data_IF_324766446566
#
_entry.id   IF_324766446566
#
_cell.length_a   1.000
_cell.length_b   1.000
_cell.length_c   1.000
_cell.angle_alpha   90.00
_cell.angle_beta   90.00
_cell.angle_gamma   90.00
#
_symmetry.space_group_name_H-M   'P 1'
#
loop_
_entity.id
_entity.type
_entity.pdbx_description
1 polymer ?
#
# COMPACT_ATOMS: atom_id res chain seq x y z
N UNK A 1 0.85 16.04 11.73
CA UNK A 1 1.88 15.46 11.05
C UNK A 1 2.15 14.30 10.91
N UNK A 2 1.37 13.01 11.47
CA UNK A 2 1.37 12.11 11.24
C UNK A 2 1.62 11.16 9.99
N UNK A 3 0.93 11.43 9.39
CA UNK A 3 0.61 11.11 7.64
C UNK A 3 1.86 11.33 6.47
N UNK A 4 2.58 12.70 7.25
CA UNK A 4 3.63 12.63 5.94
C UNK A 4 4.85 12.17 6.69
N UNK A 5 5.07 12.24 8.16
CA UNK A 5 5.80 10.81 8.82
C UNK A 5 6.47 9.10 8.27
N UNK A 6 4.76 8.93 8.41
CA UNK A 6 4.14 7.57 7.49
C UNK A 6 4.55 7.26 6.56
N UNK A 7 4.39 8.40 5.57
CA UNK A 7 4.99 8.40 4.26
C UNK A 7 6.52 8.14 3.96
N UNK A 8 7.32 8.85 4.73
CA UNK A 8 8.95 9.44 4.84
C UNK A 8 9.62 7.71 5.41
N UNK A 9 8.61 6.90 6.45
CA UNK A 9 8.99 5.77 6.72
C UNK A 9 8.59 4.99 5.42
N UNK A 10 7.90 4.80 5.07
CA UNK A 10 7.32 3.76 3.81
C UNK A 10 8.24 4.20 2.87
N UNK A 11 8.57 5.13 1.95
CA UNK A 11 9.47 5.09 1.15
C UNK A 11 11.00 4.74 1.79
N UNK A 12 11.50 5.21 3.06
CA UNK A 12 12.77 4.81 3.57
C UNK A 12 12.92 3.48 3.27
N UNK A 13 12.20 2.74 4.06
CA UNK A 13 11.45 1.02 4.05
C UNK A 13 12.24 0.57 2.94
N UNK A 14 11.16 0.91 1.45
CA UNK A 14 10.85 0.66 0.50
C UNK A 14 12.18 1.11 -0.40
N UNK A 15 13.07 2.31 -0.07
CA UNK A 15 14.50 2.59 -0.79
C UNK A 15 15.33 1.43 -0.10
N UNK A 16 15.32 1.42 1.17
CA UNK A 16 16.14 0.27 1.51
C UNK A 16 15.91 -1.26 0.98
N UNK A 17 14.84 -1.66 0.76
CA UNK A 17 14.73 -2.86 0.17
C UNK A 17 15.28 -2.92 -1.35
N UNK A 18 14.92 -2.03 -1.93
CA UNK A 18 14.81 -1.82 -3.10
C UNK A 18 16.47 -1.74 -3.77
N UNK A 19 17.46 -1.45 -2.40
CA UNK A 19 19.11 -1.63 -2.26
C UNK A 19 19.49 -3.10 -2.86
N UNK A 20 18.55 -4.46 -2.50
CA UNK A 20 18.89 -5.39 -2.05
C UNK A 20 18.09 -6.24 -3.34
N UNK A 21 16.54 -6.08 -3.14
CA UNK A 21 15.75 -6.42 -4.08
C UNK A 21 14.19 -5.59 -4.20
N UNK A 22 14.40 -5.53 -5.98
CA UNK A 22 13.22 -4.66 -6.09
C UNK A 22 12.43 -4.74 -5.92
N UNK A 23 11.09 -4.11 -5.36
CA UNK A 23 9.55 -3.89 -4.90
C UNK A 23 9.14 -2.87 -5.21
N UNK A 24 8.05 -2.56 -5.95
CA UNK A 24 7.07 -1.47 -6.43
C UNK A 24 6.78 -0.68 -5.49
N UNK A 25 7.08 0.85 -5.25
CA UNK A 25 6.45 2.03 -4.18
C UNK A 25 5.22 2.11 -4.25
N UNK A 26 4.91 1.82 -5.42
CA UNK A 26 3.51 2.26 -6.35
C UNK A 26 2.56 1.37 -5.18
N UNK A 27 2.85 0.12 -5.13
CA UNK A 27 2.35 -0.85 -5.07
C UNK A 27 1.82 -0.88 -3.29
N UNK A 28 3.12 -0.56 -2.44
CA UNK A 28 3.35 -0.36 -0.85
C UNK A 28 2.68 0.80 -0.98
N UNK A 29 2.68 1.52 -1.55
CA UNK A 29 1.90 3.07 -1.38
C UNK A 29 0.59 2.67 -1.14
N UNK A 30 -0.18 2.03 -2.43
CA UNK A 30 -1.84 1.45 -2.42
C UNK A 30 -1.94 0.31 -1.20
N UNK A 31 -1.49 -0.62 -0.88
CA UNK A 31 -1.30 -1.47 0.34
C UNK A 31 -1.23 -0.52 1.54
N UNK A 32 -0.59 0.35 1.96
CA UNK A 32 -0.49 1.27 2.46
C UNK A 32 -1.73 2.25 2.93
N UNK A 33 -2.50 2.57 2.09
CA UNK A 33 -3.70 3.57 1.77
C UNK A 33 -5.13 2.66 2.02
N UNK A 34 -5.16 1.23 1.61
CA UNK A 34 -5.76 0.38 1.85
C UNK A 34 -6.11 -0.22 3.51
N UNK A 35 -4.68 -0.40 4.48
CA UNK A 35 -4.18 -0.33 5.55
C UNK A 35 -5.33 0.96 6.22
N UNK A 36 -4.59 2.43 6.16
CA UNK A 36 -4.92 3.18 6.50
C UNK A 36 -7.26 3.64 6.59
N UNK A 37 -7.61 3.39 5.19
CA UNK A 37 -8.92 3.03 5.12
C UNK A 37 -9.47 1.94 6.34
N UNK A 38 -8.94 0.79 6.09
CA UNK A 38 -9.04 -0.62 7.07
C UNK A 38 -9.40 -0.06 8.41
N UNK A 39 -8.42 0.85 8.99
CA UNK A 39 -8.13 0.91 10.02
C UNK A 39 -9.28 2.76 10.82
N UNK A 40 -9.12 3.39 10.01
CA UNK A 40 -10.07 4.71 9.97
C UNK A 40 -11.43 4.64 10.29
N UNK A 41 -12.17 3.48 8.68
CA UNK A 41 -13.15 3.10 9.00
C UNK A 41 -13.48 1.60 9.48
N UNK A 42 -13.15 1.25 10.79
CA UNK A 42 -13.81 0.37 11.39
C UNK A 42 -14.78 0.52 12.20
N UNK A 43 -15.43 1.69 11.86
CA UNK A 43 -17.07 2.15 12.21
C UNK A 43 -17.50 2.80 11.44
N UNK A 44 -17.68 2.73 9.94
CA UNK A 44 -18.28 3.24 9.19
C UNK A 44 -20.08 2.40 8.65
N UNK A 45 -20.94 2.82 7.91
CA UNK A 45 -21.62 2.26 7.40
C UNK A 45 -20.99 1.06 6.28
N UNK A 46 -21.19 -0.48 6.18
CA UNK A 46 -20.54 -1.27 5.49
C UNK A 46 -20.32 -0.88 3.45
N UNK A 47 -21.40 0.06 3.54
CA UNK A 47 -21.01 0.70 2.15
C UNK A 47 -19.99 1.20 1.51
N UNK A 48 -19.41 2.46 2.86
CA UNK A 48 -17.97 3.35 2.65
C UNK A 48 -17.10 2.20 2.37
N UNK A 49 -16.70 0.80 3.56
CA UNK A 49 -15.67 0.30 3.61
C UNK A 49 -15.84 -0.82 2.60
N UNK A 50 -17.04 -0.78 1.78
CA UNK A 50 -16.83 -1.49 0.01
C UNK A 50 -16.39 -0.73 -0.42
N UNK A 51 -16.95 0.43 -1.03
CA UNK A 51 -15.89 1.23 -1.95
C UNK A 51 -14.91 2.02 -1.79
N UNK A 52 -14.14 1.66 -0.91
CA UNK A 52 -12.32 1.83 -0.46
C UNK A 52 -12.41 0.60 -1.09
N UNK A 53 -12.42 -0.34 -0.54
CA UNK A 53 -12.22 -1.89 -0.60
C UNK A 53 -11.93 -1.53 -2.03
N UNK A 54 -13.08 -1.58 -3.07
CA UNK A 54 -13.38 -1.87 -4.81
C UNK A 54 -12.01 -0.98 -5.14
N UNK A 55 -12.18 0.47 -5.03
CA UNK A 55 -11.39 1.08 -5.04
C UNK A 55 -10.05 0.99 -5.54
N UNK A 56 -9.78 0.53 -3.88
CA UNK A 56 -8.29 0.43 -3.30
C UNK A 56 -7.61 -1.05 -4.04
N UNK A 57 -8.47 -1.82 -4.60
CA UNK A 57 -8.29 -3.31 -5.52
C UNK A 57 -8.06 -2.41 -6.83
N UNK A 58 -8.99 -1.37 -7.47
CA UNK A 58 -8.92 -1.53 -9.11
C UNK A 58 -7.61 -0.62 -8.60
N UNK A 59 -7.61 0.71 -8.19
CA UNK A 59 -5.86 1.03 -8.41
C UNK A 59 -4.81 -0.19 -7.73
N UNK A 60 -4.60 -1.04 -7.35
CA UNK A 60 -3.95 -2.07 -7.40
C UNK A 60 -3.60 -2.41 -8.78
N UNK A 61 -4.73 -2.97 -9.44
CA UNK A 61 -5.14 -3.69 -10.89
C UNK A 61 -4.02 -2.70 -11.76
N UNK A 62 -4.45 -1.81 -11.72
CA UNK A 62 -4.03 -0.48 -12.80
C UNK A 62 -2.84 -0.25 -12.65
N UNK A 63 -2.30 0.05 -11.32
CA UNK A 63 -0.54 0.03 -11.24
C UNK A 63 -0.29 -0.94 -10.91
N UNK A 64 -0.13 -2.59 -11.05
CA UNK A 64 0.30 -3.97 -11.11
C UNK A 64 0.34 -3.61 -12.74
N UNK A 65 -0.69 -3.56 -13.42
CA UNK A 65 -0.66 -3.62 -14.96
C UNK A 65 0.60 -2.71 -15.51
N UNK A 66 0.35 -1.36 -15.04
CA UNK A 66 1.23 -0.36 -15.93
C UNK A 66 3.08 -0.80 -15.67
N UNK A 67 3.12 -1.90 -14.75
CA UNK A 67 4.39 -2.59 -13.82
C UNK A 67 4.55 -3.20 -14.38
N UNK A 68 3.91 -4.11 -14.99
CA UNK A 68 4.29 -5.35 -15.67
C UNK A 68 4.83 -5.12 -17.58
N UNK A 69 3.21 -3.78 -17.63
CA UNK A 69 3.47 -3.96 -19.49
C UNK A 69 5.34 -2.68 -19.72
N UNK A 70 5.31 -1.94 -18.64
CA UNK A 70 6.47 -1.77 -18.32
C UNK A 70 7.85 -2.63 -18.49
N UNK A 71 7.76 -3.90 -17.59
CA UNK A 71 8.56 -4.97 -17.51
C UNK A 71 9.75 -4.39 -16.46
N UNK A 72 9.06 -3.29 -15.76
CA UNK A 72 9.91 -2.49 -14.63
C UNK A 72 10.18 -3.51 -13.45
N UNK A 73 8.82 -4.47 -13.10
CA UNK A 73 8.82 -5.74 -12.13
C UNK A 73 7.91 -6.69 -12.48
N UNK A 74 8.72 -8.12 -11.59
CA UNK A 74 7.54 -8.74 -12.26
C UNK A 74 6.17 -9.03 -11.13
N UNK A 75 5.50 -10.09 -10.84
CA UNK A 75 4.62 -10.26 -10.27
C UNK A 75 4.75 -10.62 -8.88
N UNK A 76 5.90 -10.99 -8.67
CA UNK A 76 5.95 -11.15 -6.92
C UNK A 76 6.72 -9.96 -6.22
N UNK A 77 7.31 -9.51 -6.90
CA UNK A 77 8.04 -7.95 -6.68
C UNK A 77 7.01 -6.64 -6.46
N UNK A 78 5.59 -6.88 -7.30
CA UNK A 78 4.77 -6.26 -6.92
C UNK A 78 3.52 -6.37 -5.49
N UNK A 79 3.28 -8.07 -5.41
CA UNK A 79 3.05 -8.52 -4.41
C UNK A 79 3.33 -8.16 -3.17
N UNK A 80 4.77 -8.29 -3.36
CA UNK A 80 5.82 -8.12 -2.12
C UNK A 80 5.40 -6.67 -1.67
N UNK A 81 5.54 -5.42 -2.59
CA UNK A 81 5.54 -4.29 -2.53
C UNK A 81 4.38 -3.85 -1.42
N UNK A 82 2.99 -4.67 -2.40
CA UNK A 82 1.73 -4.47 -1.68
C UNK A 82 1.66 -4.62 -0.48
N UNK A 83 1.98 -6.15 0.04
CA UNK A 83 2.07 -6.43 1.38
C UNK A 83 2.77 -6.01 2.30
N UNK A 84 4.03 -5.24 1.80
CA UNK A 84 4.88 -4.89 2.74
C UNK A 84 4.24 -2.77 3.26
N UNK A 85 3.78 -2.51 1.90
CA UNK A 85 2.82 -1.47 2.10
C UNK A 85 1.29 -1.34 3.68
N UNK A 86 0.96 -2.53 2.94
CA UNK A 86 -0.58 -3.10 3.64
C UNK A 86 -0.17 -3.41 5.01
N UNK A 87 1.25 -3.95 5.14
CA UNK A 87 1.08 -4.53 6.76
C UNK A 87 1.84 -3.87 7.94
N UNK A 88 2.79 -3.00 7.12
CA UNK A 88 3.16 -1.40 7.91
C UNK A 88 2.19 -0.73 8.20
N UNK A 89 1.30 -0.08 7.33
CA UNK A 89 0.19 0.96 7.32
C UNK A 89 -0.35 0.34 8.52
N UNK A 90 -1.12 -0.97 8.30
CA UNK A 90 -1.82 -1.71 9.41
C UNK A 90 -1.46 -1.59 10.95
N UNK A 91 -0.16 -2.06 10.85
CA UNK A 91 0.94 -1.74 12.31
C UNK A 91 0.86 -0.65 12.54
N UNK A 92 1.36 0.75 11.74
CA UNK A 92 1.27 1.93 12.01
C UNK A 92 0.13 2.48 12.58
N UNK A 93 -0.73 2.45 11.36
CA UNK A 93 -2.22 3.16 11.94
C UNK A 93 -3.05 2.45 13.27
N UNK A 94 -2.83 1.14 13.58
CA UNK A 94 -3.95 0.49 14.77
C UNK A 94 -3.18 1.20 15.65
N UNK A 95 -1.88 1.14 16.00
CA UNK A 95 -1.54 2.03 17.17
C UNK A 95 -1.52 3.26 17.69
N UNK A 96 -2.21 3.70 16.33
CA UNK A 96 -2.23 5.08 16.75
C UNK A 96 -3.61 5.78 16.68
N UNK A 97 -4.90 4.60 16.70
CA UNK A 97 -6.35 4.80 16.67
C UNK A 97 -6.40 4.52 17.82
#
# INVERSE_FOLDING_TARGET
YRLPLFGALLISLTFLVNLFWKISIHMAGIGATVAFFNCFFSEPSALMLIIFIISGIALTFLAAYARLKLKAHNPFQLVVGWIAGFLMGLFYFRNMM
#
